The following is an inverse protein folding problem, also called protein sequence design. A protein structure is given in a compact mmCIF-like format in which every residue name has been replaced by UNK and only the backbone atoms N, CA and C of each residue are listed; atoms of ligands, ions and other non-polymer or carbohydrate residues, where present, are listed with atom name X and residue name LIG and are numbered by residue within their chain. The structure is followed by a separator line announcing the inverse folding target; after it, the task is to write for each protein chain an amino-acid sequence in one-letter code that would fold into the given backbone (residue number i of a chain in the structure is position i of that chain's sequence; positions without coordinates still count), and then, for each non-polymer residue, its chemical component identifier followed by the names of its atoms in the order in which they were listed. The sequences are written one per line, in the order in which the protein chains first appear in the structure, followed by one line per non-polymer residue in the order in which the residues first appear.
data_IF_519312745373
#
_entry.id   IF_519312745373
#
_cell.length_a   1.000
_cell.length_b   1.000
_cell.length_c   1.000
_cell.angle_alpha   90.00
_cell.angle_beta   90.00
_cell.angle_gamma   90.00
#
_symmetry.space_group_name_H-M   'P 1'
#
loop_
_entity.id
_entity.type
_entity.pdbx_description
1 polymer ?
#
# COMPACT_ATOMS: atom_id res chain seq x y z
N UNK A 1 -25.89 5.05 -11.31
CA UNK A 1 -23.96 4.25 -11.89
C UNK A 1 -23.69 3.73 -13.25
N UNK A 2 -22.47 3.66 -13.47
CA UNK A 2 -21.95 2.54 -14.32
C UNK A 2 -21.62 1.58 -13.35
N UNK A 3 -21.58 0.16 -14.11
CA UNK A 3 -21.18 -1.09 -13.68
C UNK A 3 -19.48 -0.95 -13.30
N UNK A 4 -18.95 -1.03 -12.03
CA UNK A 4 -17.99 -1.48 -11.79
C UNK A 4 -17.14 -2.88 -12.30
N UNK A 5 -16.20 -2.27 -13.22
CA UNK A 5 -15.53 -3.92 -13.48
C UNK A 5 -14.29 -4.19 -12.37
N UNK A 6 -15.18 -5.64 -11.94
CA UNK A 6 -13.88 -6.30 -10.98
C UNK A 6 -12.61 -6.98 -11.36
N UNK A 7 -12.97 -7.14 -12.54
CA UNK A 7 -11.46 -8.63 -13.51
C UNK A 7 -11.98 -7.92 -14.85
N UNK A 8 -11.11 -7.30 -15.74
CA UNK A 8 -11.07 -7.42 -17.29
C UNK A 8 -10.88 -8.54 -18.42
N UNK A 9 -10.69 -10.03 -16.92
CA UNK A 9 -10.96 -11.47 -18.05
C UNK A 9 -11.55 -11.82 -18.27
N UNK A 10 -12.72 -12.12 -16.79
CA UNK A 10 -13.49 -12.50 -16.82
C UNK A 10 -15.18 -11.72 -16.60
N UNK A 11 -14.45 -10.51 -16.67
CA UNK A 11 -15.43 -8.93 -17.05
C UNK A 11 -16.69 -9.47 -15.72
N UNK A 12 -16.07 -10.02 -14.65
CA UNK A 12 -17.12 -9.72 -13.62
C UNK A 12 -17.17 -8.18 -13.12
N UNK A 13 -18.86 -8.25 -13.08
CA UNK A 13 -19.04 -6.78 -12.82
C UNK A 13 -19.80 -6.37 -11.23
N UNK A 14 -19.68 -5.61 -10.79
CA UNK A 14 -20.22 -5.32 -9.84
C UNK A 14 -21.36 -3.80 -10.20
N UNK A 15 -22.60 -4.71 -10.11
CA UNK A 15 -23.76 -3.98 -10.49
C UNK A 15 -24.44 -3.03 -8.85
N UNK A 16 -23.98 -2.13 -9.11
CA UNK A 16 -25.75 -1.66 -7.93
C UNK A 16 -26.43 -0.26 -8.45
N UNK A 17 -27.28 -0.69 -8.43
CA UNK A 17 -28.74 0.06 -9.31
C UNK A 17 -28.77 1.04 -8.27
N UNK A 18 -28.51 2.32 -8.42
CA UNK A 18 -29.51 3.54 -8.08
C UNK A 18 -30.83 3.31 -7.84
N UNK A 19 -31.26 2.83 -6.90
CA UNK A 19 -32.75 2.90 -7.13
C UNK A 19 -33.39 4.45 -6.90
N UNK A 20 -33.45 4.79 -8.14
CA UNK A 20 -33.81 6.41 -7.90
C UNK A 20 -35.50 6.58 -7.26
N UNK A 21 -35.04 7.13 -6.24
CA UNK A 21 -36.21 8.15 -5.59
C UNK A 21 -35.68 8.83 -4.65
N UNK A 22 -35.37 9.73 -4.96
CA UNK A 22 -34.71 11.30 -4.27
C UNK A 22 -36.08 11.89 -3.44
N UNK A 23 -36.60 11.50 -1.90
CA UNK A 23 -37.80 12.36 -1.68
C UNK A 23 -37.71 13.16 -1.05
N UNK A 24 -36.30 13.32 -0.51
CA UNK A 24 -35.61 14.97 -0.16
C UNK A 24 -34.99 15.73 -1.02
N UNK A 25 -35.95 16.83 -1.37
CA UNK A 25 -34.91 18.47 -1.37
C UNK A 25 -34.47 18.86 -0.33
N UNK A 26 -33.29 18.90 -0.93
CA UNK A 26 -32.42 19.52 0.45
C UNK A 26 -33.18 21.04 1.07
N UNK A 27 -34.04 21.67 0.38
CA UNK A 27 -35.05 22.30 0.90
C UNK A 27 -35.43 22.07 2.09
N UNK A 28 -36.07 20.80 1.94
CA UNK A 28 -37.16 20.54 3.34
C UNK A 28 -36.30 20.55 4.27
N UNK A 29 -35.24 20.23 4.80
CA UNK A 29 -34.15 20.08 5.94
C UNK A 29 -33.94 21.61 6.31
N UNK A 30 -33.74 22.52 5.86
CA UNK A 30 -33.69 24.04 6.34
C UNK A 30 -35.07 24.63 6.42
N UNK A 31 -36.12 24.17 5.55
CA UNK A 31 -37.29 24.45 6.33
C UNK A 31 -38.24 24.59 7.30
N UNK A 32 -37.52 23.61 8.21
CA UNK A 32 -38.12 22.83 9.23
C UNK A 32 -39.44 22.72 8.98
N UNK A 33 -39.63 21.57 7.63
CA UNK A 33 -40.73 20.61 7.36
C UNK A 33 -41.15 19.46 8.13
N UNK A 34 -42.07 19.14 8.85
CA UNK A 34 -42.27 17.98 9.39
C UNK A 34 -42.88 16.87 8.52
N UNK A 35 -42.13 15.99 8.10
CA UNK A 35 -42.73 15.12 7.19
C UNK A 35 -44.33 14.57 7.50
N UNK A 36 -45.12 14.26 6.23
CA UNK A 36 -46.36 13.46 6.96
C UNK A 36 -46.40 11.78 7.15
N UNK A 37 -47.03 11.22 7.66
CA UNK A 37 -46.85 9.58 7.76
C UNK A 37 -46.45 8.94 6.65
N UNK A 38 -47.26 9.45 5.59
CA UNK A 38 -46.70 8.75 3.76
C UNK A 38 -45.52 9.22 3.33
N UNK A 39 -45.06 10.48 3.44
CA UNK A 39 -43.74 11.29 3.36
C UNK A 39 -42.64 10.47 4.12
N UNK A 40 -43.01 10.60 5.51
CA UNK A 40 -42.06 9.32 6.38
C UNK A 40 -41.77 7.91 5.95
N UNK A 41 -42.97 7.26 5.06
CA UNK A 41 -43.18 5.62 4.80
C UNK A 41 -41.83 5.87 3.80
N UNK A 42 -42.41 6.80 2.42
CA UNK A 42 -41.10 6.60 1.70
C UNK A 42 -40.10 7.61 1.70
N UNK A 43 -39.56 7.82 2.66
CA UNK A 43 -38.57 8.43 3.16
C UNK A 43 -37.33 7.03 3.93
N UNK A 44 -38.35 6.63 4.45
CA UNK A 44 -37.61 5.08 5.38
C UNK A 44 -37.77 4.12 4.41
N UNK A 45 -38.42 3.71 2.98
CA UNK A 45 -38.14 2.65 2.26
C UNK A 45 -37.20 3.23 1.65
N UNK A 46 -36.87 4.86 1.19
CA UNK A 46 -35.51 5.29 0.54
C UNK A 46 -34.09 4.74 1.24
N UNK A 47 -34.07 5.48 2.74
CA UNK A 47 -33.48 4.76 3.50
C UNK A 47 -32.89 3.53 3.48
N UNK A 48 -34.00 2.52 3.24
CA UNK A 48 -33.55 0.97 3.45
C UNK A 48 -33.01 0.26 2.50
N UNK A 49 -33.10 1.38 1.06
CA UNK A 49 -32.69 0.79 -0.22
C UNK A 49 -31.08 1.21 0.00
N UNK A 50 -31.09 2.72 0.37
CA UNK A 50 -29.59 2.88 0.62
C UNK A 50 -28.62 1.70 1.31
N UNK A 51 -29.38 1.75 2.57
CA UNK A 51 -28.64 0.46 3.34
C UNK A 51 -28.37 -0.45 2.81
N UNK A 52 -29.08 -1.27 1.91
CA UNK A 52 -29.06 -2.25 1.06
C UNK A 52 -27.91 -2.15 0.19
N UNK A 53 -28.01 -1.13 -0.36
CA UNK A 53 -26.75 -0.93 -1.32
C UNK A 53 -25.42 -0.94 -0.89
N UNK A 54 -25.34 -0.04 0.07
CA UNK A 54 -24.08 0.31 1.21
C UNK A 54 -23.60 -1.13 1.33
N UNK A 55 -24.63 -1.96 2.17
CA UNK A 55 -24.21 -3.23 2.48
C UNK A 55 -23.53 -3.80 1.48
N UNK A 56 -24.06 -4.24 0.05
CA UNK A 56 -23.40 -4.77 -0.49
C UNK A 56 -22.04 -3.91 -1.11
N UNK A 57 -21.74 -2.58 -1.15
CA UNK A 57 -20.41 -1.87 -1.20
C UNK A 57 -19.17 -2.34 -0.14
N UNK A 58 -20.02 -2.32 1.14
CA UNK A 58 -18.93 -2.43 1.71
C UNK A 58 -18.36 -4.09 1.75
N UNK A 59 -19.12 -5.11 1.69
CA UNK A 59 -19.08 -6.50 1.34
C UNK A 59 -17.88 -7.04 0.32
N UNK A 60 -18.30 -6.19 -1.09
CA UNK A 60 -17.45 -5.80 -2.22
C UNK A 60 -15.94 -5.44 -1.77
N UNK A 61 -15.59 -4.40 -1.07
CA UNK A 61 -15.06 -3.44 -1.00
C UNK A 61 -13.89 -4.60 0.17
N UNK A 62 -14.68 -5.11 0.85
CA UNK A 62 -13.85 -6.17 1.68
C UNK A 62 -13.54 -7.67 1.21
N UNK A 63 -13.85 -7.97 0.06
CA UNK A 63 -13.83 -8.90 -0.73
C UNK A 63 -12.43 -8.57 -1.57
N UNK A 64 -12.17 -7.50 -2.38
CA UNK A 64 -11.35 -7.04 -3.01
C UNK A 64 -9.68 -6.60 -2.23
N UNK A 65 -10.05 -6.10 -0.90
CA UNK A 65 -9.18 -5.77 -0.37
C UNK A 65 -8.43 -6.89 0.14
N UNK A 66 -8.99 -7.97 0.42
CA UNK A 66 -8.65 -8.99 0.64
C UNK A 66 -7.35 -9.72 -0.64
N UNK A 67 -8.28 -10.09 -1.65
CA UNK A 67 -7.71 -10.34 -2.61
C UNK A 67 -6.53 -9.57 -3.25
N UNK A 68 -6.67 -8.12 -2.84
CA UNK A 68 -5.14 -7.37 -3.14
C UNK A 68 -4.33 -7.68 -2.11
N UNK A 69 -4.76 -7.78 -1.01
CA UNK A 69 -3.53 -8.23 0.25
C UNK A 69 -2.91 -9.63 -0.13
N UNK A 70 -3.81 -10.35 -0.48
CA UNK A 70 -2.83 -11.79 -1.26
C UNK A 70 -2.24 -11.50 -2.42
N UNK A 71 -2.49 -10.83 -3.05
CA UNK A 71 -1.44 -10.46 -4.21
C UNK A 71 -0.58 -9.98 -3.90
N UNK A 72 -0.55 -8.74 -3.14
CA UNK A 72 0.58 -8.09 -2.56
C UNK A 72 1.53 -8.99 -1.38
N UNK A 73 1.36 -10.09 -0.97
CA UNK A 73 2.12 -10.72 -0.27
C UNK A 73 2.68 -11.93 -1.09
N UNK A 74 2.01 -12.42 -2.12
CA UNK A 74 2.62 -13.13 -3.23
C UNK A 74 4.31 -12.28 -3.76
N UNK A 75 3.64 -11.08 -4.45
CA UNK A 75 4.85 -10.38 -4.84
C UNK A 75 6.15 -10.09 -4.03
N UNK A 76 5.64 -9.39 -3.00
CA UNK A 76 6.86 -9.15 -2.28
C UNK A 76 7.46 -10.24 -1.81
N UNK A 77 6.65 -11.51 -1.62
CA UNK A 77 7.83 -12.86 -1.37
C UNK A 77 8.98 -13.37 -2.62
N UNK A 78 8.03 -13.08 -3.99
CA UNK A 78 8.97 -13.20 -5.49
C UNK A 78 9.83 -11.88 -5.26
N UNK A 79 9.50 -10.41 -5.09
CA UNK A 79 10.67 -9.87 -4.87
C UNK A 79 11.93 -9.96 -3.86
N UNK A 80 11.72 -10.36 -2.77
CA UNK A 80 12.57 -10.84 -2.13
C UNK A 80 13.60 -12.04 -2.14
N UNK A 81 12.67 -13.21 -2.82
CA UNK A 81 13.97 -14.19 -3.48
C UNK A 81 14.17 -13.87 -4.52
N UNK A 82 13.82 -12.98 -5.63
CA UNK A 82 14.90 -12.64 -6.42
C UNK A 82 16.08 -11.39 -6.21
N UNK A 83 15.92 -10.91 -4.94
CA UNK A 83 17.00 -10.14 -4.61
C UNK A 83 18.05 -10.91 -3.57
N UNK A 84 17.74 -11.66 -3.09
CA UNK A 84 18.48 -12.76 -2.32
C UNK A 84 19.33 -13.14 -3.62
N UNK A 85 18.59 -14.00 -4.55
CA UNK A 85 19.18 -14.77 -5.84
C UNK A 85 19.79 -13.69 -6.53
N UNK A 86 20.08 -12.79 -6.88
CA UNK A 86 20.74 -11.34 -7.43
C UNK A 86 22.27 -11.41 -5.87
N UNK A 87 21.87 -11.45 -5.08
CA UNK A 87 22.79 -11.11 -4.13
C UNK A 87 23.96 -12.24 -4.20
N UNK A 88 23.13 -13.85 -4.69
CA UNK A 88 24.31 -15.04 -4.78
C UNK A 88 25.27 -14.94 -5.77
N UNK A 89 24.50 -13.68 -6.59
CA UNK A 89 25.42 -13.61 -8.31
C UNK A 89 26.32 -12.17 -7.98
N UNK A 90 26.27 -11.18 -6.48
CA UNK A 90 27.32 -10.12 -6.63
C UNK A 90 28.66 -10.66 -6.72
N UNK A 91 29.36 -9.90 -7.45
CA UNK A 91 30.64 -10.45 -8.62
C UNK A 91 31.58 -10.55 -6.77
N UNK A 92 31.13 -9.74 -5.70
CA UNK A 92 31.72 -9.66 -3.98
C UNK A 92 31.87 -10.59 -3.75
N UNK A 93 31.28 -11.52 -4.00
CA UNK A 93 31.24 -13.12 -3.01
C UNK A 93 32.30 -13.95 -3.66
N UNK A 94 32.98 -13.51 -5.47
CA UNK A 94 33.84 -13.95 -6.06
C UNK A 94 35.44 -13.14 -5.60
N UNK A 95 35.50 -12.17 -5.09
CA UNK A 95 36.68 -11.54 -4.80
C UNK A 95 37.22 -12.05 -3.41
N UNK A 96 38.97 -12.46 -4.24
CA UNK A 96 40.22 -12.86 -3.17
C UNK A 96 39.94 -12.01 -2.01
N UNK A 97 40.15 -12.78 -0.90
CA UNK A 97 40.60 -12.18 0.32
C UNK A 97 41.65 -10.40 0.47
N UNK A 98 42.42 -10.93 -0.35
CA UNK A 98 43.33 -9.84 -0.74
C UNK A 98 43.12 -8.80 -1.27
N UNK A 99 42.04 -8.62 -2.63
CA UNK A 99 41.31 -7.90 -2.85
C UNK A 99 40.40 -6.81 -2.03
N UNK A 100 39.86 -8.06 -1.29
CA UNK A 100 38.69 -7.29 0.07
C UNK A 100 39.74 -6.27 1.35
N UNK A 101 40.79 -7.10 1.37
CA UNK A 101 42.03 -6.15 2.16
C UNK A 101 42.30 -4.58 1.53
N UNK A 102 42.53 -4.69 0.20
CA UNK A 102 42.75 -3.94 0.09
C UNK A 102 41.77 -2.68 -0.39
N UNK A 103 40.88 -2.85 -0.52
CA UNK A 103 39.67 -2.12 -0.50
C UNK A 103 39.58 -1.61 0.91
N UNK A 104 39.88 -2.30 2.00
CA UNK A 104 39.35 -1.74 2.55
C UNK A 104 40.54 -1.30 3.59
N UNK A 105 42.15 -1.29 3.09
CA UNK A 105 43.05 -0.34 3.64
C UNK A 105 43.10 0.77 2.87
N UNK A 106 42.57 0.85 1.86
CA UNK A 106 42.26 2.16 0.58
C UNK A 106 40.78 2.83 1.15
N UNK A 107 39.98 2.35 1.71
CA UNK A 107 38.59 3.22 2.11
C UNK A 107 38.65 3.64 3.20
N UNK A 108 39.30 2.38 4.23
CA UNK A 108 39.83 3.17 5.52
C UNK A 108 40.96 4.37 6.53
N UNK A 109 42.11 4.42 5.34
CA UNK A 109 43.12 5.37 5.32
C UNK A 109 42.47 6.57 5.45
N UNK A 110 41.22 7.08 5.34
CA UNK A 110 40.41 8.30 6.26
C UNK A 110 40.78 8.29 7.99
N UNK A 111 42.02 8.42 8.52
CA UNK A 111 41.96 8.38 10.30
C UNK A 111 41.68 9.72 10.28
N UNK A 112 40.21 9.59 10.79
CA UNK A 112 39.82 11.03 11.62
C UNK A 112 38.12 10.50 12.35
N UNK A 113 38.13 9.68 13.31
CA UNK A 113 37.17 9.98 14.07
C UNK A 113 37.23 11.04 15.02
N UNK A 114 36.96 12.16 14.24
CA UNK A 114 37.03 13.74 14.96
C UNK A 114 35.89 13.68 16.20
N UNK A 115 36.18 13.31 17.34
CA UNK A 115 34.84 13.49 18.05
C UNK A 115 35.51 14.84 18.83
N UNK A 116 34.58 16.02 17.98
CA UNK A 116 35.01 17.19 18.34
C UNK A 116 34.04 18.21 17.81
N UNK A 117 33.10 18.74 18.53
CA UNK A 117 31.81 19.83 18.46
C UNK A 117 31.77 19.77 17.09
N UNK A 118 31.08 20.05 16.48
CA UNK A 118 30.14 19.72 15.18
C UNK A 118 30.55 19.04 14.23
N UNK A 119 31.01 17.91 13.75
CA UNK A 119 31.59 17.71 13.02
C UNK A 119 31.25 16.42 12.45
N UNK A 120 31.04 16.21 11.34
CA UNK A 120 30.60 15.25 10.95
C UNK A 120 31.28 13.56 11.20
N UNK A 121 30.67 12.39 11.70
CA UNK A 121 31.45 11.45 11.70
C UNK A 121 31.20 10.75 10.80
N UNK A 122 33.03 10.49 10.23
CA UNK A 122 33.76 9.95 8.78
C UNK A 122 33.33 8.38 9.67
N UNK A 123 32.72 7.31 8.94
CA UNK A 123 32.77 5.96 9.94
C UNK A 123 32.65 4.97 8.61
N UNK A 124 34.00 4.98 7.85
CA UNK A 124 34.40 4.17 6.40
C UNK A 124 33.86 3.14 6.78
N UNK A 125 34.07 2.44 8.13
CA UNK A 125 33.29 0.95 8.10
C UNK A 125 31.52 0.83 8.06
N UNK A 126 31.07 1.91 8.56
CA UNK A 126 29.63 2.00 8.44
C UNK A 126 29.31 2.15 6.54
N UNK A 127 30.05 2.69 5.77
CA UNK A 127 29.74 2.76 4.53
C UNK A 127 29.65 1.47 4.02
N UNK A 128 31.13 0.85 4.26
CA UNK A 128 31.23 -0.30 4.03
C UNK A 128 30.37 -1.61 4.54
N UNK A 129 29.59 -1.30 5.89
CA UNK A 129 28.57 -2.32 6.33
C UNK A 129 27.17 -2.36 5.14
N UNK A 130 27.19 -1.22 4.58
CA UNK A 130 26.31 -1.30 3.90
C UNK A 130 26.03 -1.85 2.12
N UNK A 131 27.10 -2.33 1.78
CA UNK A 131 27.51 -2.70 0.50
C UNK A 131 26.76 -4.43 0.47
N UNK A 132 27.60 -5.03 1.48
CA UNK A 132 26.90 -6.55 1.67
C UNK A 132 26.68 -7.14 2.70
N UNK A 133 26.13 -7.97 3.76
CA UNK A 133 26.55 -8.78 4.72
C UNK A 133 27.60 -9.38 5.25
N UNK A 134 28.37 -9.62 3.70
CA UNK A 134 30.05 -10.27 3.89
C UNK A 134 31.07 -9.22 4.47
N UNK A 135 30.59 -7.88 3.61
CA UNK A 135 31.65 -7.04 4.49
C UNK A 135 31.46 -6.45 5.95
N UNK A 136 29.96 -6.75 6.45
CA UNK A 136 30.08 -6.62 7.89
C UNK A 136 30.72 -7.16 9.00
#
# INVERSE_FOLDING_TARGET
FSPIILCADCLCTFHCSERACDPLRLSNIRAKHVPSPTESAKIQSYVDNLNEDLSRYYLEIRRVKRVLKRLTQQRDVLERKREESLTLLSPIRRLPPEVLSHIFEYHCQTDAISLGGRGLIKAPAFTLSHVCSFWR
#
